data_IF_408850193855
#
_entry.id   IF_408850193855
#
_cell.length_a   1.000
_cell.length_b   1.000
_cell.length_c   1.000
_cell.angle_alpha   90.00
_cell.angle_beta   90.00
_cell.angle_gamma   90.00
#
_symmetry.space_group_name_H-M   'P 1'
#
loop_
_entity.id
_entity.type
_entity.pdbx_description
1 polymer ?
#
# COMPACT_ATOMS: atom_id res chain seq x y z
N UNK A 1 -9.81 -19.70 10.25
CA UNK A 1 -10.79 -18.85 9.01
C UNK A 1 -11.59 -20.32 8.30
N UNK A 2 -12.94 -19.70 7.89
CA UNK A 2 -13.73 -20.32 7.44
C UNK A 2 -13.20 -20.45 5.74
N UNK A 3 -14.28 -21.07 4.88
CA UNK A 3 -13.91 -20.96 3.77
C UNK A 3 -14.85 -19.76 3.08
N UNK A 4 -15.45 -19.39 3.63
CA UNK A 4 -16.59 -17.66 2.70
C UNK A 4 -15.24 -16.88 3.06
N UNK A 5 -14.63 -16.83 4.16
CA UNK A 5 -14.18 -15.68 5.31
C UNK A 5 -12.62 -16.28 3.87
N UNK A 6 -12.14 -16.82 3.52
CA UNK A 6 -10.81 -17.08 2.79
C UNK A 6 -11.26 -16.64 1.80
N UNK A 7 -12.46 -17.35 0.94
CA UNK A 7 -13.08 -16.80 -0.08
C UNK A 7 -13.13 -15.27 -0.65
N UNK A 8 -13.51 -14.52 0.56
CA UNK A 8 -13.62 -13.09 0.45
C UNK A 8 -12.41 -12.37 0.48
N UNK A 9 -11.40 -13.07 1.49
CA UNK A 9 -10.29 -12.22 1.34
C UNK A 9 -9.51 -12.67 -0.06
N UNK A 10 -9.51 -13.89 -0.32
CA UNK A 10 -8.88 -13.88 -1.64
C UNK A 10 -9.27 -13.15 -3.15
N UNK A 11 -10.82 -13.01 -2.96
CA UNK A 11 -11.52 -11.58 -3.99
C UNK A 11 -11.15 -10.57 -3.30
N UNK A 12 -11.17 -9.94 -2.65
CA UNK A 12 -10.07 -8.40 -2.07
C UNK A 12 -8.67 -8.36 -2.30
N UNK A 13 -8.05 -9.40 -2.75
CA UNK A 13 -6.82 -9.27 -2.93
C UNK A 13 -6.49 -9.14 -4.21
N UNK A 14 -7.41 -9.82 -5.16
CA UNK A 14 -7.21 -9.79 -6.65
C UNK A 14 -7.57 -8.75 -7.00
N UNK A 15 -8.77 -8.08 -6.22
CA UNK A 15 -9.62 -6.61 -6.61
C UNK A 15 -8.37 -5.10 -6.46
N UNK A 16 -7.57 -5.64 -5.66
CA UNK A 16 -5.94 -4.60 -5.71
C UNK A 16 -5.49 -4.59 -7.11
N UNK A 17 -6.29 -3.27 -7.49
CA UNK A 17 -5.01 -3.32 -8.96
C UNK A 17 -3.38 -2.82 -8.90
N UNK A 18 -2.77 -2.80 -9.88
CA UNK A 18 -1.40 -2.59 -10.01
C UNK A 18 -1.40 -0.96 -9.33
N UNK A 19 -0.27 -0.69 -8.60
CA UNK A 19 -0.37 0.92 -8.32
C UNK A 19 0.54 1.33 -9.30
N UNK A 20 -0.37 2.60 -10.03
CA UNK A 20 0.56 3.81 -10.47
C UNK A 20 0.52 4.87 -9.91
N UNK A 21 1.02 5.99 -10.93
CA UNK A 21 0.62 7.23 -10.14
C UNK A 21 -0.52 8.01 -10.14
N UNK A 22 -1.55 7.35 -10.96
CA UNK A 22 -2.68 8.01 -11.50
C UNK A 22 -3.75 7.59 -10.07
N UNK A 23 -3.90 6.21 -9.59
CA UNK A 23 -4.74 5.26 -9.27
C UNK A 23 -4.57 4.96 -7.28
N UNK A 24 -3.89 5.72 -7.16
CA UNK A 24 -3.23 5.71 -5.61
C UNK A 24 -4.42 5.94 -4.78
N UNK A 25 -5.34 6.80 -4.50
CA UNK A 25 -6.50 6.30 -3.84
C UNK A 25 -7.33 5.39 -3.74
N UNK A 26 -7.37 5.08 -5.03
CA UNK A 26 -8.08 3.45 -5.55
C UNK A 26 -7.57 2.32 -4.34
N UNK A 27 -6.47 2.50 -4.89
CA UNK A 27 -5.35 1.25 -4.78
C UNK A 27 -5.09 1.06 -3.26
N UNK A 28 -5.40 2.62 -2.88
CA UNK A 28 -5.20 2.39 -1.08
C UNK A 28 -6.28 1.99 -0.64
N UNK A 29 -7.56 2.61 -1.34
CA UNK A 29 -9.03 1.68 -0.14
C UNK A 29 -8.91 0.36 -0.43
N UNK A 30 -8.21 0.06 -1.52
CA UNK A 30 -8.60 -1.57 -1.98
C UNK A 30 -7.90 -2.19 -0.77
N UNK A 31 -6.48 -1.70 -0.77
CA UNK A 31 -5.69 -2.38 0.40
C UNK A 31 -6.22 -2.27 2.03
N UNK A 32 -6.95 -0.91 2.15
CA UNK A 32 -7.46 -0.70 3.64
C UNK A 32 -8.45 -1.85 3.87
N UNK A 33 -9.24 -1.94 2.71
CA UNK A 33 -10.52 -3.07 3.00
C UNK A 33 -9.93 -4.39 2.78
N UNK A 34 -8.69 -4.74 2.66
CA UNK A 34 -8.46 -5.74 2.70
C UNK A 34 -7.88 -5.92 4.15
N UNK A 35 -6.76 -5.15 4.61
CA UNK A 35 -6.44 -5.30 5.57
C UNK A 35 -7.68 -5.34 7.14
N UNK A 36 -8.44 -4.41 6.62
CA UNK A 36 -9.68 -4.76 7.42
C UNK A 36 -10.65 -5.68 7.50
N UNK A 37 -10.69 -6.72 6.70
CA UNK A 37 -11.24 -8.03 6.68
C UNK A 37 -9.91 -9.12 7.44
N UNK A 38 -8.69 -8.96 7.44
CA UNK A 38 -7.62 -9.44 8.58
C UNK A 38 -7.40 -8.73 9.69
N UNK A 39 -8.35 -7.63 10.36
CA UNK A 39 -7.87 -6.89 11.31
C UNK A 39 -6.24 -6.47 11.72
N UNK A 40 -5.83 -6.15 10.26
CA UNK A 40 -4.66 -5.46 10.35
C UNK A 40 -4.41 -3.81 9.97
N UNK A 41 -6.03 -3.43 9.97
CA UNK A 41 -5.15 -2.38 9.71
C UNK A 41 -4.05 -0.84 10.62
N UNK A 42 -4.79 -1.38 11.79
CA UNK A 42 -3.43 -0.69 13.18
C UNK A 42 -2.19 -0.97 12.88
N UNK A 43 -2.22 -2.15 12.83
CA UNK A 43 -1.18 -3.28 12.93
C UNK A 43 -0.22 -2.78 12.15
N UNK A 44 -0.79 -2.12 10.72
CA UNK A 44 0.15 -2.01 9.70
C UNK A 44 0.33 -0.46 9.51
N UNK A 45 -0.60 0.52 10.05
CA UNK A 45 -0.43 1.80 9.90
C UNK A 45 -0.31 2.67 10.70
N UNK A 46 -0.62 2.50 11.99
CA UNK A 46 -0.38 2.74 12.93
C UNK A 46 0.94 3.46 13.83
N UNK A 47 1.27 4.06 14.14
CA UNK A 47 2.80 4.73 14.49
C UNK A 47 3.61 3.24 15.74
N UNK A 48 2.69 3.06 16.29
CA UNK A 48 2.50 2.06 17.48
C UNK A 48 2.27 0.29 17.18
N UNK A 49 1.78 0.62 15.74
CA UNK A 49 1.46 -1.02 15.13
C UNK A 49 2.46 -2.03 15.29
N UNK A 50 1.92 -3.20 15.23
CA UNK A 50 3.11 -4.24 15.19
C UNK A 50 2.29 -5.71 14.69
N UNK A 51 3.33 -6.20 13.55
CA UNK A 51 3.10 -7.29 12.71
C UNK A 51 4.16 -8.34 13.49
N UNK A 52 3.67 -9.74 13.44
CA UNK A 52 3.96 -10.83 13.38
C UNK A 52 5.18 -11.16 12.24
N UNK A 53 5.75 -11.97 12.63
CA UNK A 53 6.42 -12.79 11.30
C UNK A 53 6.12 -12.90 9.90
N UNK A 54 4.87 -13.66 10.68
CA UNK A 54 4.05 -14.43 9.40
C UNK A 54 3.44 -13.02 8.98
N UNK A 55 2.42 -11.96 9.43
CA UNK A 55 1.80 -10.89 9.17
C UNK A 55 2.76 -10.19 8.23
N UNK A 56 3.96 -9.73 8.70
CA UNK A 56 4.56 -8.93 7.62
C UNK A 56 5.05 -9.39 6.37
N UNK A 57 5.51 -10.76 6.62
CA UNK A 57 5.85 -11.35 4.87
C UNK A 57 4.58 -11.78 4.37
N UNK A 58 3.49 -12.10 4.45
CA UNK A 58 2.13 -11.99 3.53
C UNK A 58 2.01 -10.30 3.62
N UNK A 59 1.78 -9.42 4.35
CA UNK A 59 1.73 -7.97 3.73
C UNK A 59 2.84 -7.67 2.35
N UNK A 60 3.98 -8.00 2.94
CA UNK A 60 5.48 -7.65 2.21
C UNK A 60 5.13 -7.67 0.79
N UNK A 61 4.23 -9.54 0.82
CA UNK A 61 4.06 -10.14 -0.52
C UNK A 61 3.27 -9.14 -1.06
N UNK A 62 2.31 -9.07 -0.48
CA UNK A 62 1.00 -8.29 -1.11
C UNK A 62 1.38 -7.04 -1.50
N UNK A 63 1.94 -6.11 -0.94
CA UNK A 63 1.92 -5.01 -1.21
C UNK A 63 3.13 -4.72 -2.26
N UNK A 64 4.32 -5.53 -2.16
CA UNK A 64 5.44 -5.88 -3.18
C UNK A 64 4.87 -5.96 -4.87
N UNK A 65 4.07 -7.01 -4.90
CA UNK A 65 3.58 -7.84 -5.97
C UNK A 65 2.41 -6.90 -6.29
N UNK A 66 1.76 -5.54 -6.08
CA UNK A 66 0.64 -4.72 -6.03
C UNK A 66 1.19 -3.58 -7.17
N UNK A 67 2.34 -3.20 -7.37
CA UNK A 67 3.33 -2.09 -7.77
C UNK A 67 3.81 -2.43 -9.38
N UNK A 68 3.56 -1.59 -9.97
CA UNK A 68 3.60 -1.72 -11.28
C UNK A 68 5.70 -1.33 -11.29
N UNK A 69 6.06 -1.74 -12.02
CA UNK A 69 7.43 -1.74 -12.62
C UNK A 69 8.55 -0.31 -12.20
N UNK A 70 7.22 0.57 -12.29
CA UNK A 70 8.31 1.94 -12.50
C UNK A 70 8.25 2.38 -10.75
N UNK A 71 6.94 2.53 -10.45
CA UNK A 71 6.50 2.50 -8.80
C UNK A 71 7.50 1.48 -8.21
N UNK A 72 7.57 0.65 -8.30
CA UNK A 72 8.38 -0.63 -7.40
C UNK A 72 9.67 0.05 -7.11
N UNK A 73 10.09 0.19 -8.48
CA UNK A 73 11.97 1.24 -8.32
C UNK A 73 11.88 2.30 -7.61
N UNK A 74 11.14 3.19 -7.59
CA UNK A 74 11.02 4.58 -6.83
C UNK A 74 10.86 4.40 -5.51
N UNK A 75 10.20 3.06 -4.91
CA UNK A 75 9.51 3.14 -3.48
C UNK A 75 10.32 1.96 -2.93
N UNK A 76 11.03 0.85 -3.65
CA UNK A 76 11.24 0.25 -2.78
C UNK A 76 12.68 -0.30 -2.79
N UNK A 77 13.66 -0.14 -1.50
CA UNK A 77 15.14 -0.05 -1.36
C UNK A 77 15.54 -1.27 -0.23
N UNK A 78 16.80 -1.17 -0.06
CA UNK A 78 17.19 -2.22 0.54
C UNK A 78 17.20 -1.90 2.24
N UNK A 79 16.95 -0.58 2.59
CA UNK A 79 16.12 -0.25 4.08
C UNK A 79 14.28 -1.07 4.22
N UNK A 80 13.82 -0.75 3.35
CA UNK A 80 12.40 -1.24 3.59
C UNK A 80 12.09 -2.42 2.92
N UNK A 81 12.48 -2.80 1.62
CA UNK A 81 12.17 -4.31 1.23
C UNK A 81 11.94 -5.42 2.41
N UNK A 82 12.09 -5.31 3.32
CA UNK A 82 11.87 -6.75 4.45
C UNK A 82 10.83 -6.47 5.87
N UNK A 83 10.66 -5.15 5.53
CA UNK A 83 9.25 -4.78 6.89
C UNK A 83 8.07 -3.92 5.79
N UNK A 84 7.13 -4.28 5.85
CA UNK A 84 5.87 -4.29 5.43
C UNK A 84 5.03 -2.73 5.75
N UNK A 85 5.56 -2.46 7.36
CA UNK A 85 5.07 -1.15 7.84
C UNK A 85 5.75 0.17 7.32
N UNK A 86 7.18 -0.36 6.80
CA UNK A 86 8.00 0.60 5.77
C UNK A 86 7.51 0.91 4.63
N UNK A 87 7.51 -0.24 3.81
CA UNK A 87 6.70 -0.18 2.63
C UNK A 87 5.72 0.43 2.23
N UNK A 88 4.54 0.35 2.97
CA UNK A 88 3.48 1.08 3.68
C UNK A 88 3.94 2.43 3.89
N UNK A 89 4.56 3.09 4.54
CA UNK A 89 4.93 4.51 5.18
C UNK A 89 5.68 4.79 3.38
N UNK A 90 6.74 4.05 2.91
CA UNK A 90 7.21 4.91 2.15
C UNK A 90 6.49 5.20 0.67
N UNK A 91 5.13 4.35 0.63
CA UNK A 91 4.11 4.43 -0.59
C UNK A 91 3.55 5.30 0.02
N UNK A 92 2.93 5.72 0.83
CA UNK A 92 2.41 6.75 1.25
C UNK A 92 2.88 7.81 0.81
N UNK A 93 4.19 8.12 1.70
CA UNK A 93 4.47 9.25 1.65
C UNK A 93 5.08 9.48 -0.16
N UNK A 94 5.32 8.79 -1.26
CA UNK A 94 5.97 8.96 -2.59
C UNK A 94 4.62 9.61 -2.99
N UNK A 95 3.91 9.09 -2.77
CA UNK A 95 1.97 9.79 -3.09
C UNK A 95 1.79 11.25 -2.76
N UNK A 96 2.35 11.42 -1.37
CA UNK A 96 1.45 12.17 -0.54
C UNK A 96 2.44 13.26 -1.40
N UNK A 97 3.78 13.14 -1.55
CA UNK A 97 4.93 14.46 -2.02
C UNK A 97 4.29 14.26 -3.36
N UNK A 98 4.25 13.40 -4.60
CA UNK A 98 3.86 13.41 -5.70
C UNK A 98 2.15 14.61 -5.73
N UNK A 99 1.66 13.99 -5.25
CA UNK A 99 0.10 14.80 -4.90
C UNK A 99 0.75 16.79 -4.73
N UNK A 100 1.33 16.98 -3.72
CA UNK A 100 1.98 18.18 -3.26
C UNK A 100 2.92 18.58 -4.15
N UNK A 101 3.62 18.24 -4.94
CA UNK A 101 4.47 18.88 -6.77
C UNK A 101 3.33 19.10 -7.30
N UNK A 102 2.54 18.38 -7.56
CA UNK A 102 1.17 18.46 -8.75
C UNK A 102 0.34 19.73 -8.70
N UNK A 103 -0.21 19.77 -7.31
CA UNK A 103 -0.57 21.11 -6.73
C UNK A 103 -0.11 22.10 -7.13
N UNK A 104 1.31 22.29 -6.74
CA UNK A 104 2.39 22.72 -6.84
C UNK A 104 2.76 23.82 -8.23
N UNK A 105 2.71 22.62 -9.05
CA UNK A 105 3.03 22.87 -10.58
C UNK A 105 1.81 23.59 -11.06
N UNK A 106 0.72 23.10 -11.20
CA UNK A 106 -0.63 23.61 -11.44
C UNK A 106 -0.65 24.99 -11.41
N UNK A 107 -0.89 25.38 -9.84
CA UNK A 107 -0.81 26.73 -8.99
C UNK A 107 0.20 27.82 -10.11
N UNK A 108 1.83 27.51 -10.14
CA UNK A 108 2.65 28.27 -10.83
C UNK A 108 1.83 28.28 -12.12
N UNK A 109 1.76 27.47 -12.76
CA UNK A 109 1.26 27.72 -14.71
C UNK A 109 -0.31 28.56 -14.83
N UNK A 110 -1.10 28.70 -13.52
CA UNK A 110 -2.17 29.62 -13.80
C UNK A 110 -1.78 31.17 -13.50
N UNK A 111 -1.01 31.41 -12.52
CA UNK A 111 -0.07 32.44 -12.16
C UNK A 111 0.12 33.70 -13.52
#
# INVERSE_FOLDING_TARGET
MDKLETTILKTAIEAIPLLTVDNFSLWKNRVENMLDLQELYDNLTSEKGTLTKSQDVQLRTILTSKLDLSTHANIIDHNNEKNARSIWKAISNYFASSQASNRARVFKEIL
#
